data_IF_408594995470
#
_entry.id   IF_408594995470
#
_cell.length_a   1.000
_cell.length_b   1.000
_cell.length_c   1.000
_cell.angle_alpha   90.00
_cell.angle_beta   90.00
_cell.angle_gamma   90.00
#
_symmetry.space_group_name_H-M   'P 1'
#
loop_
_entity.id
_entity.type
_entity.pdbx_description
1 polymer ?
#
# COMPACT_ATOMS: atom_id res chain seq x y z
N UNK A 1 0.53 -0.49 18.25
CA UNK A 1 0.41 0.37 17.19
C UNK A 1 1.41 -0.07 16.21
N UNK A 2 1.67 0.08 15.28
CA UNK A 2 2.56 -0.61 13.98
C UNK A 2 4.06 -0.24 14.49
N UNK A 3 4.16 1.11 15.10
CA UNK A 3 5.47 1.17 15.28
C UNK A 3 6.00 0.74 16.95
N UNK A 4 5.06 0.05 17.74
CA UNK A 4 5.24 -0.38 18.75
C UNK A 4 5.71 -2.26 18.07
N UNK A 5 4.81 -2.77 17.38
CA UNK A 5 4.76 -3.40 17.20
C UNK A 5 5.93 -4.07 16.14
N UNK A 6 6.49 -3.04 15.84
CA UNK A 6 7.99 -3.53 15.11
C UNK A 6 9.00 -3.78 16.03
N UNK A 7 8.80 -3.77 17.52
CA UNK A 7 9.73 -3.56 18.28
C UNK A 7 11.00 -2.28 18.40
N UNK A 8 12.04 -3.18 19.42
CA UNK A 8 12.99 -1.93 19.14
C UNK A 8 14.22 -1.79 18.30
N UNK A 9 14.09 -0.26 18.10
CA UNK A 9 15.62 -0.45 17.09
C UNK A 9 16.87 -1.16 17.49
N UNK A 10 17.56 -1.57 16.77
CA UNK A 10 18.78 -2.20 17.24
C UNK A 10 19.83 -1.36 18.13
N UNK A 11 19.96 0.08 18.41
CA UNK A 11 20.19 0.38 19.00
C UNK A 11 19.79 0.67 20.44
N UNK A 12 19.03 0.28 20.20
CA UNK A 12 17.98 0.31 22.15
C UNK A 12 18.08 -0.33 22.69
N UNK A 13 19.79 -0.64 23.19
CA UNK A 13 19.49 -2.07 24.06
C UNK A 13 19.60 -1.55 25.53
N UNK A 14 19.52 0.19 25.86
CA UNK A 14 19.41 0.19 27.08
C UNK A 14 18.31 1.22 27.40
N UNK A 15 18.09 0.77 28.97
CA UNK A 15 16.92 1.84 29.10
C UNK A 15 16.50 3.25 28.83
N UNK A 16 17.49 3.91 28.94
CA UNK A 16 17.94 5.35 28.61
C UNK A 16 17.80 5.40 26.93
N UNK A 17 18.14 4.75 26.07
CA UNK A 17 18.58 4.65 24.51
C UNK A 17 16.75 4.39 24.39
N UNK A 18 16.23 3.72 25.12
CA UNK A 18 14.41 3.51 24.96
C UNK A 18 14.00 4.54 25.25
N UNK A 19 14.14 5.07 26.38
CA UNK A 19 13.06 6.13 26.36
C UNK A 19 13.74 7.78 25.45
N UNK A 20 14.92 7.54 25.46
CA UNK A 20 14.83 8.43 24.20
C UNK A 20 14.94 7.93 22.94
N UNK A 21 14.46 6.84 22.55
CA UNK A 21 13.63 6.73 21.55
C UNK A 21 11.86 6.91 21.37
N UNK A 22 11.72 6.65 22.21
CA UNK A 22 9.98 7.23 22.51
C UNK A 22 9.67 8.68 22.27
N UNK A 23 10.97 9.55 23.03
CA UNK A 23 10.34 11.04 23.39
C UNK A 23 11.03 11.70 21.96
N UNK A 24 12.03 10.87 20.90
CA UNK A 24 12.00 11.57 19.61
C UNK A 24 11.22 11.03 18.59
N UNK A 25 10.88 9.66 18.68
CA UNK A 25 9.38 9.48 18.02
C UNK A 25 8.13 10.38 17.98
N UNK A 26 8.22 11.03 19.37
CA UNK A 26 7.13 11.89 19.86
C UNK A 26 7.62 13.57 19.30
N UNK A 27 8.54 13.53 19.78
CA UNK A 27 8.95 15.19 19.04
C UNK A 27 8.69 15.21 17.40
N UNK A 28 9.77 14.11 16.82
CA UNK A 28 9.65 14.29 15.11
C UNK A 28 7.88 13.80 14.18
N UNK A 29 7.31 12.92 15.07
CA UNK A 29 5.80 12.38 14.34
C UNK A 29 4.75 12.64 15.26
N UNK A 30 4.69 13.24 16.39
CA UNK A 30 3.76 13.66 17.23
C UNK A 30 3.00 12.74 17.88
N UNK A 31 3.71 11.45 17.99
CA UNK A 31 2.85 10.02 18.17
C UNK A 31 3.86 9.41 19.56
N UNK A 32 2.97 9.46 20.61
CA UNK A 32 3.24 8.98 22.28
C UNK A 32 3.59 7.35 22.21
N UNK A 33 4.21 6.54 21.49
CA UNK A 33 4.23 5.37 22.03
C UNK A 33 4.58 4.61 23.55
N UNK A 34 3.86 3.77 23.47
CA UNK A 34 4.25 3.16 25.44
C UNK A 34 5.32 1.63 25.26
N UNK A 35 5.72 2.45 26.17
CA UNK A 35 7.08 1.55 26.63
C UNK A 35 6.89 -0.04 26.62
N UNK A 36 6.13 -0.23 27.47
CA UNK A 36 5.64 -2.16 27.78
C UNK A 36 5.01 -2.55 26.42
N UNK A 37 4.31 -1.73 25.35
CA UNK A 37 4.06 -2.09 24.36
C UNK A 37 4.95 -2.43 22.88
N UNK A 38 5.98 -2.06 23.15
CA UNK A 38 7.06 -1.78 21.97
C UNK A 38 8.05 -3.26 22.20
N UNK A 39 7.40 -4.10 21.23
CA UNK A 39 7.48 -5.54 21.33
C UNK A 39 7.53 -6.25 19.98
N UNK A 40 8.44 -6.82 19.28
CA UNK A 40 8.23 -7.55 17.80
C UNK A 40 7.08 -8.40 17.84
N UNK A 41 6.39 -8.24 17.68
CA UNK A 41 5.04 -8.78 17.10
C UNK A 41 4.78 -9.06 15.51
N UNK A 42 5.25 -9.90 14.99
CA UNK A 42 4.53 -9.75 13.30
C UNK A 42 3.41 -9.76 12.74
N UNK A 43 2.65 -10.50 13.30
CA UNK A 43 1.20 -10.63 13.43
C UNK A 43 -0.04 -9.24 13.54
N UNK A 44 0.27 -8.87 14.46
CA UNK A 44 0.10 -7.77 15.30
C UNK A 44 0.46 -6.18 14.33
N UNK A 45 1.93 -6.51 13.74
CA UNK A 45 2.23 -5.45 12.86
C UNK A 45 1.37 -5.41 11.08
N UNK A 46 1.51 -6.70 11.33
CA UNK A 46 0.85 -7.29 9.67
C UNK A 46 -0.16 -6.68 9.92
N UNK A 47 -1.19 -7.05 10.28
CA UNK A 47 -2.90 -6.24 10.57
C UNK A 47 -2.70 -5.24 10.88
N UNK A 48 -1.84 -4.13 11.49
CA UNK A 48 -2.05 -2.86 11.77
C UNK A 48 -1.43 -2.03 10.55
N UNK A 49 -0.29 -2.44 9.60
CA UNK A 49 0.13 -1.94 8.40
C UNK A 49 -1.20 -2.33 7.59
N UNK A 50 -1.78 -3.59 7.47
CA UNK A 50 -2.89 -3.70 6.45
C UNK A 50 -4.11 -2.49 6.93
N UNK A 51 -4.16 -2.19 8.43
CA UNK A 51 -5.41 -1.15 8.50
C UNK A 51 -5.14 -0.36 8.46
N UNK A 52 -3.45 0.58 7.96
CA UNK A 52 -3.36 1.21 7.66
C UNK A 52 -3.21 1.97 6.64
N UNK A 53 -2.96 0.58 5.18
CA UNK A 53 -2.85 0.52 4.12
C UNK A 53 -4.34 0.84 3.49
N UNK A 54 -5.22 0.20 4.04
CA UNK A 54 -6.61 -0.47 3.77
C UNK A 54 -7.36 1.14 4.19
N UNK A 55 -7.37 1.96 5.07
CA UNK A 55 -7.61 3.44 5.31
C UNK A 55 -7.12 4.15 4.48
N UNK A 56 -6.01 4.09 4.02
CA UNK A 56 -5.61 5.65 3.04
C UNK A 56 -6.67 4.62 1.38
N UNK A 57 -6.48 3.51 1.73
CA UNK A 57 -6.89 3.27 0.21
C UNK A 57 -8.44 3.05 -0.22
N UNK A 58 -9.25 3.23 0.73
CA UNK A 58 -10.99 3.85 1.46
C UNK A 58 -11.05 4.90 0.74
N UNK A 59 -10.24 6.12 0.49
CA UNK A 59 -10.49 7.67 -0.22
C UNK A 59 -10.56 7.62 -1.53
N UNK A 60 -9.89 6.35 -2.10
CA UNK A 60 -9.76 6.67 -3.56
C UNK A 60 -10.62 5.13 -4.09
N UNK A 61 -11.77 4.89 -3.24
CA UNK A 61 -12.04 3.53 -3.71
C UNK A 61 -13.24 3.59 -4.77
N UNK A 62 -13.00 3.30 -5.84
CA UNK A 62 -14.29 3.32 -6.92
C UNK A 62 -15.51 2.46 -6.63
N UNK A 63 -16.55 3.56 -6.06
CA UNK A 63 -17.73 3.04 -5.86
C UNK A 63 -18.51 1.72 -6.37
N UNK A 64 -18.35 2.52 -7.86
CA UNK A 64 -19.42 1.66 -8.98
C UNK A 64 -18.15 0.59 -9.50
N UNK A 65 -18.34 -0.87 -8.80
CA UNK A 65 -17.64 -1.65 -9.55
C UNK A 65 -18.49 -2.90 -10.26
N UNK A 66 -18.65 -3.22 -11.12
CA UNK A 66 -19.34 -4.67 -11.75
C UNK A 66 -19.53 -5.40 -10.67
N UNK A 67 -20.55 -5.54 -10.44
CA UNK A 67 -21.49 -7.07 -9.56
C UNK A 67 -21.78 -7.67 -10.34
N UNK A 68 -21.65 -9.56 -9.66
CA UNK A 68 -22.26 -10.21 -10.72
C UNK A 68 -22.81 -11.19 -9.65
N UNK A 69 -24.06 -11.38 -10.14
CA UNK A 69 -24.97 -12.19 -9.35
C UNK A 69 -25.71 -13.51 -10.36
N UNK A 70 -25.76 -14.60 -9.42
CA UNK A 70 -26.21 -16.06 -10.62
C UNK A 70 -27.92 -15.77 -10.42
N UNK A 71 -28.48 -15.85 -11.41
CA UNK A 71 -29.50 -15.88 -11.59
C UNK A 71 -30.75 -16.90 -12.13
N UNK A 72 -31.37 -17.61 -11.90
CA UNK A 72 -32.36 -18.50 -12.12
C UNK A 72 -33.73 -18.55 -12.36
N UNK A 73 -34.14 -17.16 -11.51
CA UNK A 73 -35.75 -17.15 -12.11
C UNK A 73 -35.55 -16.11 -12.87
N UNK A 74 -36.70 -16.28 -14.36
CA UNK A 74 -36.70 -15.77 -14.95
C UNK A 74 -37.79 -14.22 -15.09
N UNK A 75 -37.90 -14.16 -13.63
CA UNK A 75 -38.62 -12.44 -13.39
C UNK A 75 -37.46 -11.98 -12.99
N UNK A 76 -36.76 -12.14 -12.22
CA UNK A 76 -35.78 -11.64 -11.80
C UNK A 76 -34.52 -11.47 -12.99
N UNK A 77 -34.24 -11.80 -13.67
CA UNK A 77 -33.78 -11.51 -15.19
C UNK A 77 -34.09 -10.81 -16.23
N UNK A 78 -34.78 -11.01 -16.16
CA UNK A 78 -35.95 -9.47 -16.70
C UNK A 78 -36.26 -8.49 -16.01
N UNK A 79 -36.22 -8.44 -14.75
CA UNK A 79 -36.25 -7.28 -14.11
C UNK A 79 -34.61 -6.59 -13.76
N UNK A 80 -33.84 -7.50 -14.09
CA UNK A 80 -32.25 -6.48 -13.96
C UNK A 80 -32.26 -6.08 -15.56
N UNK A 81 -32.81 -6.52 -16.66
CA UNK A 81 -32.36 -6.27 -17.93
C UNK A 81 -33.11 -4.68 -18.34
N UNK A 82 -34.61 -4.56 -17.68
CA UNK A 82 -35.33 -3.45 -17.60
C UNK A 82 -35.13 -2.85 -16.79
N UNK A 83 -34.28 -2.46 -15.51
CA UNK A 83 -33.96 -1.60 -14.80
C UNK A 83 -33.62 -0.42 -15.01
N UNK A 84 -34.09 0.89 -14.77
CA UNK A 84 -33.96 2.00 -14.41
C UNK A 84 -32.73 2.58 -14.47
N UNK A 85 -32.44 1.81 -13.00
CA UNK A 85 -31.42 1.97 -11.98
C UNK A 85 -30.10 1.07 -12.42
N UNK A 86 -29.66 0.10 -13.28
CA UNK A 86 -28.89 -1.26 -13.16
C UNK A 86 -28.36 -0.91 -14.67
N UNK A 87 -27.49 -1.21 -15.12
CA UNK A 87 -27.00 -1.25 -16.88
C UNK A 87 -26.61 -2.76 -16.54
N UNK A 88 -26.87 -3.99 -16.94
CA UNK A 88 -26.50 -5.20 -17.50
C UNK A 88 -25.15 -5.00 -18.24
N UNK A 89 -23.93 -5.51 -18.02
CA UNK A 89 -23.03 -5.54 -19.38
C UNK A 89 -22.79 -6.40 -19.77
N UNK A 90 -23.19 -8.08 -18.80
CA UNK A 90 -22.83 -9.25 -19.32
C UNK A 90 -24.02 -10.45 -19.13
N UNK A 91 -24.40 -11.14 -20.01
CA UNK A 91 -25.48 -12.10 -19.43
C UNK A 91 -24.77 -13.34 -19.98
N UNK A 92 -24.38 -14.53 -19.30
CA UNK A 92 -23.74 -15.43 -19.66
C UNK A 92 -24.69 -16.99 -19.52
N UNK A 93 -25.37 -17.36 -20.31
CA UNK A 93 -25.53 -19.10 -19.61
C UNK A 93 -25.04 -19.55 -19.21
N UNK A 94 -24.73 -20.39 -17.59
CA UNK A 94 -23.63 -21.01 -16.84
C UNK A 94 -24.54 -22.35 -17.13
N UNK A 95 -25.88 -22.83 -16.85
CA UNK A 95 -26.83 -24.08 -17.49
C UNK A 95 -27.69 -23.26 -17.66
N UNK A 96 -28.80 -24.41 -18.46
CA UNK A 96 -30.23 -24.47 -18.80
C UNK A 96 -31.01 -23.86 -18.07
N UNK A 97 -30.98 -23.65 -17.06
CA UNK A 97 -31.32 -23.17 -16.02
C UNK A 97 -30.97 -21.71 -15.12
N UNK A 98 -29.68 -21.45 -15.43
CA UNK A 98 -29.04 -19.98 -14.34
C UNK A 98 -28.05 -19.32 -15.65
N UNK A 99 -28.51 -17.87 -15.47
CA UNK A 99 -27.65 -16.71 -16.14
C UNK A 99 -26.97 -16.44 -15.11
N UNK A 100 -25.38 -16.15 -15.25
CA UNK A 100 -24.34 -15.33 -14.64
C UNK A 100 -24.38 -14.01 -15.12
N UNK A 101 -25.06 -12.91 -14.40
CA UNK A 101 -25.71 -11.36 -14.44
C UNK A 101 -24.50 -10.02 -14.02
N UNK A 102 -23.76 -9.85 -14.76
CA UNK A 102 -22.57 -8.76 -13.92
C UNK A 102 -22.96 -7.75 -14.75
N UNK A 103 -23.24 -6.58 -14.00
CA UNK A 103 -24.20 -5.19 -13.75
C UNK A 103 -23.38 -4.41 -12.99
N UNK A 104 -24.02 -3.01 -13.26
CA UNK A 104 -23.44 -1.90 -12.29
C UNK A 104 -24.56 -0.95 -12.38
N UNK A 105 -24.62 0.31 -11.24
CA UNK A 105 -25.28 0.81 -11.04
C UNK A 105 -25.24 2.08 -12.18
N UNK A 106 -26.20 2.93 -12.78
CA UNK A 106 -26.14 3.46 -13.91
C UNK A 106 -25.27 4.83 -13.19
N UNK A 107 -24.93 6.36 -13.95
CA UNK A 107 -24.37 6.74 -13.32
C UNK A 107 -24.92 7.83 -12.08
N UNK A 108 -26.85 7.72 -12.79
CA UNK A 108 -27.39 9.24 -11.93
C UNK A 108 -27.75 8.27 -10.61
N UNK A 109 -27.35 6.79 -10.51
CA UNK A 109 -28.46 6.33 -9.28
C UNK A 109 -26.57 5.07 -8.27
N UNK A 110 -25.49 6.20 -8.69
CA UNK A 110 -24.58 5.78 -7.75
C UNK A 110 -24.70 6.62 -6.48
N UNK A 111 -24.75 5.93 -5.66
CA UNK A 111 -24.32 6.79 -4.47
C UNK A 111 -23.53 7.45 -3.73
N UNK A 112 -23.25 8.47 -3.70
CA UNK A 112 -22.48 9.53 -2.83
C UNK A 112 -21.90 8.71 -1.49
N UNK A 113 -20.83 8.31 -1.34
CA UNK A 113 -20.05 8.30 0.20
C UNK A 113 -19.77 8.80 0.88
N UNK A 114 -19.62 9.27 2.61
CA UNK A 114 -19.20 10.27 3.15
C UNK A 114 -17.60 9.38 3.76
N UNK A 115 -17.70 8.23 3.36
CA UNK A 115 -16.18 7.73 3.76
C UNK A 115 -14.82 7.73 2.50
N UNK A 116 -15.63 7.93 1.51
CA UNK A 116 -14.49 8.41 0.35
C UNK A 116 -14.00 9.70 -0.09
N UNK A 117 -12.94 9.89 -0.02
CA UNK A 117 -12.28 11.52 -0.42
C UNK A 117 -10.99 11.46 -1.54
N UNK A 118 -11.78 11.72 -3.02
CA UNK A 118 -10.60 11.21 -4.01
C UNK A 118 -9.61 12.55 -4.08
N UNK A 119 -9.73 13.58 -3.35
CA UNK A 119 -8.58 14.42 -3.12
C UNK A 119 -7.71 14.51 -2.56
N UNK A 120 -7.78 13.65 -1.36
CA UNK A 120 -7.33 13.05 -0.07
C UNK A 120 -6.24 12.04 -1.23
N UNK A 121 -6.55 11.00 -1.58
CA UNK A 121 -6.38 10.01 -1.63
C UNK A 121 -5.29 10.58 -2.98
N UNK A 122 -5.50 11.49 -3.88
CA UNK A 122 -4.91 12.08 -5.02
C UNK A 122 -3.43 12.71 -4.33
N UNK A 123 -3.65 13.56 -3.12
CA UNK A 123 -2.92 14.14 -2.58
C UNK A 123 -1.38 13.11 -1.81
N UNK A 124 -2.18 12.54 -1.25
CA UNK A 124 -1.10 11.20 -0.48
C UNK A 124 -0.55 10.41 -1.05
N UNK A 125 -0.79 9.98 -2.76
CA UNK A 125 -0.31 9.57 -3.56
C UNK A 125 0.92 10.43 -4.45
N UNK A 126 0.78 11.76 -4.72
CA UNK A 126 1.58 12.39 -5.19
C UNK A 126 2.25 13.35 -4.11
N UNK A 127 2.39 13.42 -2.96
CA UNK A 127 3.39 13.02 -2.08
C UNK A 127 4.15 12.17 -1.67
N UNK A 128 3.88 10.93 -1.98
CA UNK A 128 4.54 9.65 -2.11
C UNK A 128 5.34 9.78 -3.25
N UNK A 129 4.87 10.08 -4.26
CA UNK A 129 5.62 9.65 -5.15
C UNK A 129 6.98 10.97 -5.45
N UNK A 130 6.75 12.71 -4.60
CA UNK A 130 7.37 13.22 -4.77
C UNK A 130 8.07 13.08 -3.66
N UNK A 131 8.30 12.05 -3.01
CA UNK A 131 9.49 11.84 -2.03
C UNK A 131 10.00 10.94 -2.15
N UNK A 132 9.67 9.85 -3.10
CA UNK A 132 10.56 8.95 -3.96
C UNK A 132 11.06 9.53 -4.82
N UNK A 133 10.67 10.43 -5.66
CA UNK A 133 11.16 10.90 -6.79
C UNK A 133 12.93 12.29 -6.14
N UNK A 134 12.87 13.04 -4.81
CA UNK A 134 13.65 13.44 -4.58
C UNK A 134 14.60 12.55 -3.99
N UNK A 135 14.75 10.76 -4.17
CA UNK A 135 15.54 10.25 -3.81
C UNK A 135 15.95 9.88 -5.51
N UNK A 136 15.31 9.50 -6.20
CA UNK A 136 15.88 9.64 -7.50
C UNK A 136 16.46 9.88 -8.07
N UNK A 137 16.09 11.48 -7.87
CA UNK A 137 16.87 12.84 -8.53
C UNK A 137 18.09 13.06 -8.31
N UNK A 138 18.44 12.94 -6.77
CA UNK A 138 20.08 12.74 -6.36
C UNK A 138 20.69 11.39 -6.58
N UNK A 139 20.04 10.39 -7.29
CA UNK A 139 21.00 8.66 -7.68
C UNK A 139 21.30 8.69 -8.77
N UNK A 140 20.31 9.79 -9.81
CA UNK A 140 19.90 9.25 -11.25
C UNK A 140 20.78 8.34 -11.39
N UNK A 141 21.54 8.44 -12.65
CA UNK A 141 21.76 7.46 -13.50
C UNK A 141 22.12 6.09 -12.59
N UNK A 142 22.23 6.34 -11.21
CA UNK A 142 22.63 5.12 -10.60
C UNK A 142 21.34 3.80 -10.21
N UNK A 143 20.00 4.53 -10.24
CA UNK A 143 18.63 4.15 -10.25
C UNK A 143 18.74 2.84 -11.29
N UNK A 144 18.45 1.72 -10.78
CA UNK A 144 18.40 0.28 -11.39
C UNK A 144 16.82 -0.20 -11.46
N UNK A 145 16.09 0.27 -10.41
CA UNK A 145 14.51 0.17 -10.73
C UNK A 145 13.78 1.06 -9.31
N UNK A 146 12.60 1.44 -9.75
CA UNK A 146 11.85 1.85 -8.03
C UNK A 146 10.21 1.49 -8.61
N UNK A 147 9.71 1.15 -7.35
CA UNK A 147 8.34 0.74 -7.28
C UNK A 147 7.99 1.55 -6.24
N UNK A 148 7.19 1.95 -6.30
CA UNK A 148 6.07 3.24 -5.18
C UNK A 148 7.04 3.60 -3.74
N UNK A 149 7.33 2.77 -3.28
CA UNK A 149 8.28 2.90 -2.02
C UNK A 149 9.65 2.26 -1.48
N UNK A 150 10.43 1.59 -2.82
CA UNK A 150 11.43 1.44 -2.66
C UNK A 150 12.17 1.50 -4.17
N UNK A 151 13.60 1.53 -4.02
CA UNK A 151 14.35 1.94 -4.97
C UNK A 151 15.36 0.71 -5.09
N UNK A 152 16.52 0.10 -6.07
CA UNK A 152 17.18 -0.57 -6.33
C UNK A 152 18.40 0.14 -7.17
N UNK A 153 19.53 0.54 -6.66
CA UNK A 153 20.73 1.28 -6.94
C UNK A 153 21.91 0.58 -7.14
N UNK A 154 22.73 1.09 -7.79
CA UNK A 154 24.06 0.86 -7.55
C UNK A 154 25.21 1.83 -6.75
N UNK A 155 25.69 0.90 -5.87
CA UNK A 155 26.62 2.15 -4.74
C UNK A 155 28.77 2.24 -5.89
N UNK A 156 28.60 2.90 -4.98
CA UNK A 156 29.94 4.09 -6.25
C UNK A 156 30.56 4.58 -4.69
N UNK A 157 31.52 4.71 -4.19
CA UNK A 157 32.62 4.83 -3.84
C UNK A 157 32.91 6.25 -3.38
N UNK A 158 32.48 7.06 -2.97
CA UNK A 158 32.53 8.83 -3.02
C UNK A 158 31.21 9.31 -3.23
N UNK A 159 30.22 8.64 -3.81
CA UNK A 159 29.11 9.24 -3.92
C UNK A 159 27.98 9.15 -2.97
N UNK A 160 26.84 9.71 -3.00
CA UNK A 160 25.90 10.12 -2.22
C UNK A 160 25.34 8.94 -1.80
N UNK A 161 24.52 8.47 -0.55
CA UNK A 161 23.95 7.86 -0.17
C UNK A 161 22.46 8.09 0.62
N UNK A 162 20.98 7.55 0.11
CA UNK A 162 19.90 7.92 1.00
C UNK A 162 20.46 7.09 2.16
N UNK A 163 20.17 8.12 3.67
CA UNK A 163 19.92 8.23 4.60
C UNK A 163 19.00 6.99 4.88
N UNK A 164 19.14 6.46 5.96
CA UNK A 164 18.31 5.02 6.51
C UNK A 164 18.50 5.78 8.15
N UNK A 165 16.88 5.38 8.20
CA UNK A 165 16.49 5.71 9.94
C UNK A 165 15.49 4.62 9.62
N UNK A 166 15.15 5.01 11.35
CA UNK A 166 14.03 4.26 12.37
C UNK A 166 12.56 4.81 12.83
N UNK A 167 12.14 6.02 11.80
CA UNK A 167 11.21 6.59 11.93
C UNK A 167 10.14 6.92 10.88
N UNK A 168 8.92 7.23 11.18
CA UNK A 168 7.93 7.39 9.70
C UNK A 168 8.28 7.77 8.53
N UNK A 169 8.45 6.81 7.51
CA UNK A 169 9.02 7.47 6.01
C UNK A 169 10.12 7.72 5.98
N UNK A 170 11.59 7.40 6.93
CA UNK A 170 12.50 6.61 6.62
C UNK A 170 12.81 5.75 5.80
N UNK A 171 13.97 5.56 5.12
CA UNK A 171 14.37 4.62 4.34
C UNK A 171 14.67 3.53 4.83
N UNK A 172 14.49 1.99 4.88
CA UNK A 172 15.32 1.16 5.55
C UNK A 172 15.82 0.45 4.76
N UNK A 173 17.14 -0.70 5.15
CA UNK A 173 17.59 -1.70 4.19
C UNK A 173 16.68 -2.54 3.72
N UNK A 174 16.54 -3.50 2.81
CA UNK A 174 15.72 -4.29 2.87
C UNK A 174 16.71 -5.88 3.04
N UNK A 175 17.96 -5.39 2.90
CA UNK A 175 19.12 -6.40 2.78
C UNK A 175 20.11 -6.23 3.64
N UNK A 176 19.91 -6.11 5.00
CA UNK A 176 21.29 -5.64 5.84
C UNK A 176 22.37 -6.18 5.71
N UNK A 177 22.10 -7.61 5.72
CA UNK A 177 23.12 -8.41 6.21
C UNK A 177 23.69 -9.01 4.67
N UNK A 178 23.73 -8.36 2.95
CA UNK A 178 24.18 -8.91 2.33
C UNK A 178 23.81 -7.74 1.37
N UNK A 179 24.88 -8.23 0.25
CA UNK A 179 24.75 -7.34 -1.05
C UNK A 179 24.52 -7.69 -2.32
N UNK A 180 23.70 -6.95 -2.68
CA UNK A 180 23.17 -7.19 -4.35
C UNK A 180 24.17 -7.52 -5.56
N UNK A 181 24.76 -8.42 -5.46
CA UNK A 181 25.32 -8.90 -6.83
C UNK A 181 25.20 -8.72 -7.96
N UNK A 182 23.83 -9.15 -8.30
CA UNK A 182 23.39 -9.18 -9.07
C UNK A 182 21.89 -8.36 -9.53
N UNK A 183 21.32 -8.16 -10.33
CA UNK A 183 20.32 -7.86 -10.69
C UNK A 183 19.81 -7.69 -12.27
N UNK A 184 18.64 -8.18 -12.51
CA UNK A 184 18.14 -8.22 -13.84
C UNK A 184 16.34 -8.05 -13.47
N UNK A 185 16.34 -7.04 -14.58
CA UNK A 185 14.92 -6.71 -14.68
C UNK A 185 14.31 -6.86 -15.83
N UNK A 186 13.23 -7.68 -16.12
CA UNK A 186 12.39 -7.69 -17.52
C UNK A 186 10.93 -6.58 -17.62
N UNK A 187 11.42 -5.16 -16.82
CA UNK A 187 10.17 -4.31 -16.85
C UNK A 187 9.15 -4.44 -15.53
N UNK A 188 8.37 -3.58 -15.14
CA UNK A 188 8.00 -2.88 -13.72
C UNK A 188 7.10 -4.39 -13.20
N UNK A 189 7.14 -4.34 -11.86
CA UNK A 189 7.38 -5.54 -11.08
C UNK A 189 7.62 -7.38 -11.42
N UNK A 190 8.58 -7.21 -12.65
CA UNK A 190 9.41 -8.63 -13.11
C UNK A 190 11.45 -8.28 -13.01
N UNK A 191 11.16 -8.61 -11.81
CA UNK A 191 12.83 -8.37 -11.61
C UNK A 191 13.57 -9.77 -10.72
N UNK A 192 14.61 -9.92 -10.70
CA UNK A 192 15.43 -11.05 -10.00
C UNK A 192 16.42 -10.24 -9.64
N UNK A 193 16.79 -10.83 -8.23
CA UNK A 193 17.66 -10.27 -7.40
C UNK A 193 18.82 -11.15 -6.68
N UNK A 194 20.27 -11.56 -7.00
CA UNK A 194 20.79 -12.15 -6.54
C UNK A 194 21.75 -11.34 -4.78
N UNK A 195 21.87 -11.76 -3.67
CA UNK A 195 22.32 -11.14 -2.81
C UNK A 195 23.67 -12.31 -1.85
N UNK A 196 24.74 -11.65 -1.97
CA UNK A 196 25.90 -12.32 -1.08
C UNK A 196 26.62 -11.77 0.59
#
# INVERSE_FOLDING_TARGET
MKQEASGWPSLCITKEHRQQYIQDDYEKEGILLDYNKIEKHPGLRALEKLMLNSFWGMFGQRKNLPQVDYVSDPSIYFDMLTSDQQEVTVGNFVTDEMVEMRWRNKAEFVESSGRTNVMLAAYATSQARLKLYSYLEQLGQRVLYADTNSIVFTVKEGEWEPSLGDYLGDLTDEVPENKITHFVTGGPKKLRIQVA
#
